data_IF_680620621948
#
_entry.id   IF_680620621948
#
_cell.length_a   1.000
_cell.length_b   1.000
_cell.length_c   1.000
_cell.angle_alpha   90.00
_cell.angle_beta   90.00
_cell.angle_gamma   90.00
#
_symmetry.space_group_name_H-M   'P 1'
#
loop_
_entity.id
_entity.type
_entity.pdbx_description
1 polymer ?
#
# COMPACT_ATOMS: atom_id res chain seq x y z
N UNK A 1 -18.64 0.69 38.56
CA UNK A 1 -18.72 1.28 36.78
C UNK A 1 -17.73 1.17 35.80
N UNK A 2 -17.42 0.06 35.31
CA UNK A 2 -16.50 -0.97 34.15
C UNK A 2 -16.32 0.38 32.68
N UNK A 3 -15.56 1.26 32.72
CA UNK A 3 -15.01 1.77 31.14
C UNK A 3 -15.30 0.70 30.41
N UNK A 4 -16.60 0.63 29.88
CA UNK A 4 -16.19 -0.08 28.14
C UNK A 4 -14.99 0.54 27.30
N UNK A 5 -13.33 0.17 27.46
CA UNK A 5 -12.93 0.51 26.39
C UNK A 5 -13.35 -0.14 24.89
N UNK A 6 -13.90 0.98 23.90
CA UNK A 6 -14.28 0.81 22.77
C UNK A 6 -13.20 0.27 21.94
N UNK A 7 -13.00 -1.16 21.99
CA UNK A 7 -11.50 -1.94 21.25
C UNK A 7 -12.11 -1.89 19.97
N UNK A 8 -11.89 -0.78 19.12
CA UNK A 8 -11.66 -0.26 17.32
C UNK A 8 -11.16 -0.61 17.02
N UNK A 9 -9.77 -1.34 17.27
CA UNK A 9 -8.56 -1.45 16.58
C UNK A 9 -8.40 -3.47 16.22
N UNK A 10 -8.92 -3.50 15.32
CA UNK A 10 -8.57 -4.08 14.33
C UNK A 10 -8.48 -3.71 12.88
N UNK A 11 -7.34 -3.17 12.66
CA UNK A 11 -6.97 -2.88 11.02
C UNK A 11 -7.77 -4.04 10.27
N UNK A 12 -8.07 -3.95 8.87
CA UNK A 12 -8.92 -4.42 8.04
C UNK A 12 -7.57 -5.69 7.50
N UNK A 13 -7.56 -6.21 8.06
CA UNK A 13 -6.35 -7.34 8.11
C UNK A 13 -6.65 -8.57 7.36
N UNK A 14 -7.56 -9.19 6.50
CA UNK A 14 -8.33 -9.78 6.04
C UNK A 14 -8.37 -9.75 4.67
N UNK A 15 -7.89 -8.74 4.03
CA UNK A 15 -7.52 -8.19 2.08
C UNK A 15 -7.11 -9.69 1.91
N UNK A 16 -7.31 -10.68 1.90
CA UNK A 16 -6.32 -11.39 0.85
C UNK A 16 -6.32 -10.74 -0.84
N UNK A 17 -7.22 -10.41 -1.20
CA UNK A 17 -7.48 -9.25 -2.33
C UNK A 17 -6.79 -7.97 -2.26
N UNK A 18 -6.13 -7.88 -3.49
CA UNK A 18 -5.96 -6.06 -3.69
C UNK A 18 -7.06 -5.19 -3.48
N UNK A 19 -7.12 -4.39 -3.01
CA UNK A 19 -7.72 -3.38 -2.01
C UNK A 19 -7.28 -2.20 -2.84
N UNK A 20 -7.96 -0.74 -2.52
CA UNK A 20 -7.88 0.75 -2.70
C UNK A 20 -6.91 1.13 -1.57
N UNK A 21 -7.03 0.76 -0.56
CA UNK A 21 -6.02 0.79 0.87
C UNK A 21 -4.81 0.33 0.03
N UNK A 22 -4.17 -0.23 -0.54
CA UNK A 22 -2.88 -0.86 -0.64
C UNK A 22 -2.38 0.58 -1.85
N UNK A 23 -3.10 1.03 -2.79
CA UNK A 23 -3.00 1.88 -3.72
C UNK A 23 -2.53 3.41 -2.78
N UNK A 24 -3.50 3.63 -1.57
CA UNK A 24 -3.77 5.00 -0.60
C UNK A 24 -2.61 4.64 -0.01
N UNK A 25 -1.72 3.61 0.38
CA UNK A 25 -0.70 3.48 1.04
C UNK A 25 0.59 3.76 0.56
N UNK A 26 1.09 3.29 -1.37
CA UNK A 26 1.57 3.47 -1.79
C UNK A 26 1.89 5.17 -2.36
N UNK A 27 0.39 5.62 -2.74
CA UNK A 27 0.49 7.06 -2.81
C UNK A 27 1.36 8.04 -1.62
N UNK A 28 0.52 7.68 -1.03
CA UNK A 28 1.48 8.54 0.68
C UNK A 28 3.13 7.97 0.65
N UNK A 29 3.19 6.85 0.43
CA UNK A 29 5.28 6.49 0.36
C UNK A 29 5.36 7.57 -0.66
N UNK A 30 5.04 7.70 -1.84
CA UNK A 30 5.68 8.45 -3.04
C UNK A 30 5.05 10.02 -2.79
N UNK A 31 4.49 10.39 -1.58
CA UNK A 31 4.30 11.68 -0.62
C UNK A 31 5.28 11.63 0.00
N UNK A 32 6.48 10.85 0.22
CA UNK A 32 7.62 11.18 1.00
C UNK A 32 7.03 10.36 2.80
N UNK A 33 6.16 9.80 2.84
CA UNK A 33 5.57 9.24 4.07
C UNK A 33 6.44 7.85 4.49
N UNK A 34 6.96 8.40 5.89
CA UNK A 34 7.85 7.30 6.24
C UNK A 34 6.83 6.09 6.54
N UNK A 35 7.56 5.52 6.62
CA UNK A 35 6.78 3.91 7.42
C UNK A 35 6.21 3.81 9.07
N UNK A 36 6.94 4.70 9.93
CA UNK A 36 6.08 5.10 11.11
C UNK A 36 5.07 5.79 10.90
N UNK A 37 5.20 6.73 10.19
CA UNK A 37 4.19 7.81 10.23
C UNK A 37 3.07 7.34 9.47
N UNK A 38 2.78 6.29 8.99
CA UNK A 38 1.60 5.03 7.74
C UNK A 38 1.09 4.29 8.75
N UNK A 39 2.04 3.42 9.52
CA UNK A 39 1.77 2.97 10.59
C UNK A 39 1.24 3.68 11.86
N UNK A 40 1.48 4.78 12.26
CA UNK A 40 0.80 5.06 13.31
C UNK A 40 -0.95 6.07 12.92
N UNK A 41 -0.54 6.00 11.57
CA UNK A 41 -1.94 6.68 10.39
C UNK A 41 -3.34 5.93 10.54
N UNK A 42 -2.78 4.42 10.28
CA UNK A 42 -3.29 3.47 9.91
C UNK A 42 -3.60 2.45 10.90
N UNK A 43 -3.32 2.71 12.41
CA UNK A 43 -3.78 1.99 13.16
C UNK A 43 -2.66 0.83 13.56
N UNK A 44 -1.67 0.10 12.81
CA UNK A 44 -0.39 -0.51 12.63
C UNK A 44 0.02 -0.47 13.96
N UNK A 45 1.17 -1.29 14.48
CA UNK A 45 2.09 -1.56 15.34
C UNK A 45 3.59 -0.77 14.80
N UNK A 46 4.37 -0.20 15.88
CA UNK A 46 5.66 0.76 15.02
C UNK A 46 6.24 0.08 14.48
N UNK A 47 6.39 -1.56 14.51
CA UNK A 47 7.32 -2.56 13.63
C UNK A 47 6.68 -2.98 12.71
N UNK A 48 5.45 -2.75 12.40
CA UNK A 48 4.52 -3.52 11.67
C UNK A 48 5.26 -3.15 9.62
N UNK A 49 5.49 -4.62 9.18
CA UNK A 49 5.83 -4.60 7.73
C UNK A 49 4.97 -4.80 6.93
N UNK A 50 3.58 -4.20 7.57
CA UNK A 50 2.12 -3.91 6.77
C UNK A 50 2.46 -2.97 5.76
N UNK A 51 2.94 -1.76 5.82
CA UNK A 51 2.69 -1.00 4.89
C UNK A 51 3.87 -1.13 3.74
N UNK A 52 5.23 -1.88 3.68
CA UNK A 52 5.99 -2.08 2.98
C UNK A 52 5.47 -3.99 2.50
N UNK A 53 4.94 -3.95 3.22
CA UNK A 53 3.57 -5.59 1.88
C UNK A 53 2.84 -5.04 1.05
N UNK A 54 1.95 -3.93 1.49
CA UNK A 54 0.79 -3.30 1.03
C UNK A 54 1.32 -3.16 -0.56
N UNK A 55 2.20 -1.77 -0.18
CA UNK A 55 2.93 -0.97 -0.73
C UNK A 55 3.79 -1.88 -1.97
N UNK A 56 4.32 -3.41 -1.74
CA UNK A 56 4.98 -4.06 -2.62
C UNK A 56 4.14 -4.63 -3.67
N UNK A 57 3.04 -4.91 -3.24
CA UNK A 57 1.78 -5.37 -3.62
C UNK A 57 1.25 -4.78 -5.01
N UNK A 58 0.86 -3.18 -4.84
CA UNK A 58 1.10 -2.40 -6.15
C UNK A 58 2.12 -2.28 -6.68
N UNK A 59 3.02 -1.94 -6.35
CA UNK A 59 4.72 -2.38 -7.16
C UNK A 59 4.78 -3.52 -7.97
N UNK A 60 4.31 -4.81 -7.69
CA UNK A 60 4.53 -5.84 -8.67
C UNK A 60 3.41 -5.74 -9.64
N UNK A 61 2.17 -5.03 -9.12
CA UNK A 61 1.22 -4.87 -10.19
C UNK A 61 1.24 -4.08 -11.37
N UNK A 62 2.06 -3.03 -10.83
CA UNK A 62 2.11 -1.65 -12.32
C UNK A 62 3.45 -2.36 -12.88
N UNK A 63 4.74 -2.93 -12.66
CA UNK A 63 5.74 -4.37 -13.10
C UNK A 63 4.67 -5.20 -14.05
N UNK A 64 4.18 -5.42 -14.04
CA UNK A 64 3.02 -6.24 -14.43
C UNK A 64 2.16 -5.82 -15.88
N UNK A 65 1.75 -4.89 -15.63
CA UNK A 65 1.16 -3.97 -16.48
C UNK A 65 1.81 -3.52 -17.42
N UNK A 66 3.46 -3.00 -16.92
CA UNK A 66 4.26 -2.41 -18.40
C UNK A 66 5.28 -3.32 -18.43
N UNK A 67 4.74 -4.93 -18.37
CA UNK A 67 5.68 -5.59 -18.97
C UNK A 67 6.90 -5.77 -18.55
N UNK A 68 7.46 -5.34 -17.20
CA UNK A 68 8.73 -5.25 -16.30
C UNK A 68 9.38 -6.33 -16.04
N UNK A 69 10.37 -6.53 -15.79
CA UNK A 69 10.50 -7.72 -14.58
C UNK A 69 10.88 -6.90 -13.29
N UNK A 70 10.52 -8.29 -12.22
CA UNK A 70 10.70 -7.92 -11.14
C UNK A 70 12.55 -7.92 -10.50
N UNK A 71 12.96 -8.80 -11.22
CA UNK A 71 14.22 -8.64 -11.02
C UNK A 71 15.28 -7.83 -11.37
N UNK A 72 14.63 -6.92 -12.52
CA UNK A 72 15.69 -5.83 -13.27
C UNK A 72 15.29 -4.80 -12.36
N UNK A 73 14.13 -4.61 -11.84
CA UNK A 73 13.78 -3.50 -10.91
C UNK A 73 13.68 -3.60 -8.90
N UNK A 74 14.50 -4.51 -9.28
CA UNK A 74 14.24 -5.23 -7.42
C UNK A 74 14.85 -3.82 -6.31
N UNK A 75 16.03 -3.10 -7.10
CA UNK A 75 16.38 -1.70 -6.60
C UNK A 75 15.23 -0.54 -6.19
N UNK A 76 14.49 -0.28 -7.23
CA UNK A 76 12.61 0.32 -7.16
C UNK A 76 12.15 -0.29 -6.12
N UNK A 77 12.20 -1.13 -6.38
CA UNK A 77 11.08 -2.67 -5.63
C UNK A 77 11.16 -2.08 -3.69
N UNK A 78 13.27 -2.55 -3.51
CA UNK A 78 13.29 -2.47 -2.48
C UNK A 78 13.15 -0.34 -1.72
N UNK A 79 14.26 0.29 -2.39
CA UNK A 79 13.53 1.27 -2.34
C UNK A 79 13.01 2.80 -3.04
N UNK A 80 11.42 2.43 -2.64
CA UNK A 80 10.49 3.06 -3.55
C UNK A 80 10.51 4.40 -3.61
N UNK A 81 11.11 5.00 -2.79
CA UNK A 81 11.16 6.73 -2.09
C UNK A 81 12.37 7.36 -2.70
N UNK A 82 13.71 6.79 -3.31
CA UNK A 82 14.36 7.14 -3.81
C UNK A 82 14.09 7.03 -5.43
N UNK A 83 13.22 6.05 -5.94
CA UNK A 83 12.14 6.47 -7.50
C UNK A 83 11.01 6.94 -7.14
N UNK A 84 10.31 7.80 -6.28
CA UNK A 84 9.31 8.07 -5.70
C UNK A 84 8.67 9.05 -7.60
N UNK A 85 9.68 9.45 -8.60
CA UNK A 85 9.34 10.09 -9.37
C UNK A 85 8.63 8.92 -10.80
N UNK A 86 9.49 7.84 -10.61
CA UNK A 86 9.35 6.72 -11.58
C UNK A 86 7.87 5.89 -11.43
N UNK A 87 8.30 6.02 -9.82
CA UNK A 87 6.74 5.22 -9.77
C UNK A 87 5.58 6.24 -9.30
N UNK A 88 5.79 7.59 -9.56
CA UNK A 88 4.49 8.14 -9.22
C UNK A 88 3.81 8.24 -11.01
N UNK A 89 5.03 8.58 -11.86
CA UNK A 89 4.71 7.87 -13.10
C UNK A 89 3.77 6.96 -13.69
N UNK A 90 4.82 5.78 -13.19
CA UNK A 90 3.91 4.30 -13.73
C UNK A 90 2.77 4.39 -12.86
N UNK A 91 2.25 4.55 -11.50
CA UNK A 91 1.23 4.97 -10.89
C UNK A 91 0.07 6.00 -11.78
N UNK A 92 0.54 7.33 -11.73
CA UNK A 92 -0.40 8.18 -12.65
C UNK A 92 -1.13 7.35 -13.82
N UNK A 93 -0.21 6.62 -14.59
CA UNK A 93 -0.52 6.35 -16.14
C UNK A 93 -0.97 4.61 -15.65
N UNK A 94 -1.29 3.98 -15.11
CA UNK A 94 -2.14 2.75 -14.73
C UNK A 94 -2.92 2.95 -13.13
N UNK A 95 -3.03 4.22 -13.05
CA UNK A 95 -3.86 4.17 -11.88
C UNK A 95 -5.29 3.61 -11.68
N UNK A 96 -6.22 4.00 -13.13
CA UNK A 96 -7.57 3.38 -13.57
C UNK A 96 -7.62 1.85 -13.86
N UNK A 97 -6.76 1.17 -14.21
CA UNK A 97 -6.52 -0.14 -14.42
C UNK A 97 -6.65 -1.12 -13.22
N UNK A 98 -5.50 0.06 -12.27
CA UNK A 98 -5.42 -0.54 -10.95
C UNK A 98 -6.70 -0.15 -9.85
N UNK A 99 -7.30 0.42 -9.77
CA UNK A 99 -8.89 0.64 -9.32
C UNK A 99 -9.97 0.12 -9.68
N UNK A 100 -9.71 -0.51 -10.72
CA UNK A 100 -10.90 -1.28 -11.79
C UNK A 100 -10.96 -2.66 -11.33
N UNK A 101 -9.36 -3.68 -10.73
CA UNK A 101 -9.50 -4.48 -10.11
C UNK A 101 -9.22 -4.87 -8.33
N UNK A 102 -9.31 -3.33 -7.67
CA UNK A 102 -8.86 -2.88 -6.50
C UNK A 102 -10.51 -2.94 -5.70
N UNK A 103 -10.79 -3.92 -4.78
CA UNK A 103 -11.96 -4.20 -4.00
C UNK A 103 -11.97 -2.79 -2.62
N UNK A 104 -12.66 -1.68 -2.48
CA UNK A 104 -12.63 -1.33 -1.70
C UNK A 104 -12.89 -2.30 -0.30
N UNK A 105 -12.25 -1.51 0.65
CA UNK A 105 -11.90 -1.90 2.14
C UNK A 105 -13.15 -2.70 2.76
N UNK A 106 -14.04 -1.59 2.76
CA UNK A 106 -15.49 -1.38 3.31
C UNK A 106 -16.39 -3.06 2.69
N UNK A 107 -16.12 -3.66 2.10
CA UNK A 107 -16.31 -5.01 1.27
C UNK A 107 -16.32 -6.14 1.98
N UNK A 108 -15.08 -5.92 2.92
CA UNK A 108 -14.68 -6.97 3.62
C UNK A 108 -15.30 -6.56 4.98
N UNK A 109 -15.68 -5.69 5.53
CA UNK A 109 -15.86 -5.06 6.86
C UNK A 109 -16.98 -6.24 7.17
#
# INVERSE_FOLDING_TARGET
MNNQAFVTTRPNLKTRRFSTLHIEIFEYILLGKTNRELNRMLGYTRRSHAVVDHSRKVMFKLLALENLSRRDFTDRIVYPRKYQFWWKKLLDKNKAALLKVAIPPEFYS
#
